data_IF_389607269139
#
_entry.id   IF_389607269139
#
_cell.length_a   1.000
_cell.length_b   1.000
_cell.length_c   1.000
_cell.angle_alpha   90.00
_cell.angle_beta   90.00
_cell.angle_gamma   90.00
#
_symmetry.space_group_name_H-M   'P 1'
#
loop_
_entity.id
_entity.type
_entity.pdbx_description
1 polymer ?
#
# COMPACT_ATOMS: atom_id res chain seq x y z
N UNK A 1 5.84 15.52 -14.88
CA UNK A 1 6.27 14.25 -14.53
C UNK A 1 4.91 12.74 -14.50
N UNK A 2 5.15 11.57 -15.25
CA UNK A 2 4.35 10.88 -15.50
C UNK A 2 3.62 10.18 -13.76
N UNK A 3 2.87 10.06 -13.33
CA UNK A 3 2.64 9.47 -12.06
C UNK A 3 2.40 8.18 -12.31
N UNK A 4 3.28 7.28 -11.83
CA UNK A 4 3.11 5.83 -11.97
C UNK A 4 2.25 5.08 -10.85
N UNK A 5 1.46 4.28 -11.32
CA UNK A 5 0.58 3.70 -10.52
C UNK A 5 1.27 2.51 -9.73
N UNK A 6 1.55 2.13 -8.83
CA UNK A 6 2.20 1.16 -8.14
C UNK A 6 1.05 0.15 -7.39
N UNK A 7 0.60 -1.05 -7.83
CA UNK A 7 -0.19 -2.17 -7.58
C UNK A 7 0.81 -2.66 -6.66
N UNK A 8 0.35 -2.83 -5.39
CA UNK A 8 0.88 -3.86 -4.36
C UNK A 8 -0.01 -4.32 -3.78
N UNK A 9 0.49 -5.43 -3.07
CA UNK A 9 -0.14 -6.08 -2.10
C UNK A 9 0.46 -6.14 -0.52
N UNK A 10 -0.47 -6.05 0.27
CA UNK A 10 0.05 -5.22 1.68
C UNK A 10 -0.27 -6.26 2.60
N UNK A 11 -0.10 -6.45 3.98
CA UNK A 11 -0.51 -7.26 5.00
C UNK A 11 -1.82 -6.43 5.98
N UNK A 12 -2.53 -6.60 6.38
CA UNK A 12 -3.44 -5.12 6.95
C UNK A 12 -3.23 -4.35 8.13
N UNK A 13 -1.72 -5.11 8.92
CA UNK A 13 -0.76 -4.11 9.49
C UNK A 13 0.08 -2.92 8.37
N UNK A 14 0.41 -3.38 7.32
CA UNK A 14 0.83 -2.17 6.75
C UNK A 14 0.13 -1.56 6.14
N UNK A 15 -1.04 -2.03 5.57
CA UNK A 15 -2.02 -1.01 5.29
C UNK A 15 -2.81 0.18 6.12
N UNK A 16 -2.64 -0.39 7.02
CA UNK A 16 -2.72 0.45 8.48
C UNK A 16 -2.07 1.61 8.81
N UNK A 17 -0.83 1.29 8.98
CA UNK A 17 0.37 2.21 8.57
C UNK A 17 0.48 2.76 7.42
N UNK A 18 -0.10 2.63 6.47
CA UNK A 18 0.34 3.68 5.10
C UNK A 18 -0.66 4.75 5.36
N UNK A 19 -1.95 4.26 5.66
CA UNK A 19 -3.04 5.53 5.59
C UNK A 19 -2.96 6.43 7.11
N UNK A 20 -2.42 5.36 7.81
CA UNK A 20 -2.06 6.62 8.85
C UNK A 20 -0.46 7.79 8.29
N UNK A 21 0.22 7.18 7.38
CA UNK A 21 0.93 8.16 6.82
C UNK A 21 0.72 9.19 5.68
N UNK A 22 -0.54 9.39 5.07
CA UNK A 22 -1.52 9.80 4.56
C UNK A 22 -1.34 9.22 2.67
N UNK A 23 -1.12 7.85 2.77
CA UNK A 23 -1.42 7.12 1.41
C UNK A 23 -2.91 7.19 1.25
N UNK A 24 -3.42 7.05 -0.04
CA UNK A 24 -4.80 7.33 -0.45
C UNK A 24 -5.00 5.68 -0.85
N UNK A 25 -6.06 4.75 -0.49
CA UNK A 25 -6.35 3.49 -1.23
C UNK A 25 -6.95 4.02 -2.27
N UNK A 26 -6.58 3.52 -3.66
CA UNK A 26 -7.57 3.74 -4.86
C UNK A 26 -7.80 2.87 -5.42
N UNK A 27 -8.14 1.64 -5.05
CA UNK A 27 -8.64 0.56 -5.40
C UNK A 27 -8.57 -1.07 -4.15
N UNK A 28 -9.81 -1.67 -4.35
CA UNK A 28 -9.65 -3.04 -2.96
C UNK A 28 -10.08 -3.82 -4.04
N UNK A 29 -9.05 -5.01 -4.30
CA UNK A 29 -9.09 -6.01 -5.00
C UNK A 29 -9.47 -7.47 -4.08
N UNK A 30 -10.59 -7.98 -4.13
CA UNK A 30 -10.68 -9.27 -3.61
C UNK A 30 -10.02 -10.49 -4.15
N UNK A 31 -9.24 -11.25 -4.02
CA UNK A 31 -8.88 -12.44 -4.69
C UNK A 31 -9.49 -13.62 -3.86
N UNK A 32 -11.08 -14.05 -4.18
CA UNK A 32 -11.85 -15.41 -4.33
C UNK A 32 -11.22 -16.42 -3.95
N UNK A 33 -10.06 -16.61 -5.24
CA UNK A 33 -9.43 -18.02 -4.58
C UNK A 33 -7.92 -17.90 -3.56
N UNK A 34 -7.85 -17.04 -2.87
CA UNK A 34 -6.66 -16.81 -2.23
C UNK A 34 -7.31 -16.43 -0.99
N UNK A 35 -8.45 -16.13 -0.79
CA UNK A 35 -9.13 -15.23 0.41
C UNK A 35 -8.15 -13.77 0.90
N UNK A 36 -7.30 -14.02 0.12
CA UNK A 36 -6.76 -12.34 0.32
C UNK A 36 -7.36 -10.97 -0.17
N UNK A 37 -7.20 -10.37 1.01
CA UNK A 37 -7.39 -9.09 0.15
C UNK A 37 -6.28 -8.05 -0.42
N UNK A 38 -6.18 -7.58 -1.27
CA UNK A 38 -5.21 -6.48 -1.70
C UNK A 38 -5.75 -5.07 -2.40
N UNK A 39 -4.78 -4.40 -1.16
CA UNK A 39 -5.24 -3.17 -1.37
C UNK A 39 -4.32 -2.18 -2.57
N UNK A 40 -4.72 -1.25 -3.45
CA UNK A 40 -3.88 -0.37 -4.31
C UNK A 40 -3.97 0.72 -3.77
N UNK A 41 -2.64 1.24 -3.90
CA UNK A 41 -2.69 2.77 -3.17
C UNK A 41 -1.69 3.53 -4.32
N UNK A 42 -2.03 5.06 -4.43
CA UNK A 42 -1.55 5.76 -5.01
C UNK A 42 -0.44 6.34 -4.71
N UNK A 43 0.33 5.76 -5.50
CA UNK A 43 2.01 6.00 -5.58
C UNK A 43 2.13 7.43 -5.76
N UNK A 44 2.67 7.95 -4.61
CA UNK A 44 3.02 9.25 -4.27
C UNK A 44 4.62 9.23 -3.82
N UNK A 45 5.66 10.54 -4.43
CA UNK A 45 7.05 10.17 -4.72
C UNK A 45 7.41 9.89 -3.31
N UNK A 46 6.88 9.26 -2.37
CA UNK A 46 7.84 8.56 -0.72
C UNK A 46 7.24 7.61 -0.23
N UNK A 47 6.43 6.89 -1.25
CA UNK A 47 5.88 5.52 -0.73
C UNK A 47 6.45 4.20 -0.15
N UNK A 48 7.75 4.39 -1.20
CA UNK A 48 8.73 3.16 -1.01
C UNK A 48 9.35 3.49 0.30
N UNK A 49 9.79 5.01 0.38
CA UNK A 49 10.41 5.11 1.52
C UNK A 49 9.56 5.18 3.19
N UNK A 50 8.34 5.48 3.13
CA UNK A 50 7.25 4.89 3.92
C UNK A 50 7.40 3.91 3.98
N UNK A 51 7.25 2.72 3.15
CA UNK A 51 7.49 1.05 3.42
C UNK A 51 8.40 0.87 3.78
N UNK A 52 9.22 1.05 3.97
CA UNK A 52 10.82 1.11 4.25
C UNK A 52 10.99 1.52 5.95
N UNK A 53 10.56 2.88 6.32
CA UNK A 53 10.78 3.26 7.55
C UNK A 53 10.00 2.39 8.30
N UNK A 54 8.59 2.02 7.95
CA UNK A 54 7.49 1.31 8.50
C UNK A 54 8.13 0.03 8.42
N UNK A 55 9.23 -1.08 7.74
CA UNK A 55 9.31 -2.54 7.84
C UNK A 55 10.34 -2.21 8.97
N UNK A 56 11.35 -0.48 8.74
CA UNK A 56 12.53 -1.10 9.79
C UNK A 56 12.06 -1.24 11.33
N UNK A 57 11.35 -0.17 11.39
CA UNK A 57 10.42 0.10 12.66
C UNK A 57 9.63 -1.56 13.57
N UNK A 58 10.16 -2.16 13.05
CA UNK A 58 9.90 -3.99 12.94
C UNK A 58 10.79 -4.50 13.92
#
# INVERSE_FOLDING_TARGET
>A
MKKQIVRRVFSKGLTNNLLDKGHRIVKIENHTNSNKMVFVFEDNKNFQTDIDDILKSK
#
